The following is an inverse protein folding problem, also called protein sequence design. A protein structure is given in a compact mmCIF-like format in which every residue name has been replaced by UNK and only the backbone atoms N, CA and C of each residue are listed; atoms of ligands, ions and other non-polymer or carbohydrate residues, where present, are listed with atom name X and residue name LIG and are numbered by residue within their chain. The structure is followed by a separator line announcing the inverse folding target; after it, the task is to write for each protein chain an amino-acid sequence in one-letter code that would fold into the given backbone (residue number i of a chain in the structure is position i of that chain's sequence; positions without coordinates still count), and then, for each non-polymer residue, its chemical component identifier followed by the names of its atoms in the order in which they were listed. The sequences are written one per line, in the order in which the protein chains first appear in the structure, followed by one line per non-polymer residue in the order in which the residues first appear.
data_IF_744664261300
#
_entry.id   IF_744664261300
#
_cell.length_a   1.000
_cell.length_b   1.000
_cell.length_c   1.000
_cell.angle_alpha   90.00
_cell.angle_beta   90.00
_cell.angle_gamma   90.00
#
_symmetry.space_group_name_H-M   'P 1'
#
loop_
_entity.id
_entity.type
_entity.pdbx_description
1 polymer ?
#
# COMPACT_ATOMS: atom_id res chain seq x y z
N UNK A 1 4.35 -22.82 17.00
CA UNK A 1 5.65 -22.99 16.57
C UNK A 1 5.61 -24.54 17.72
N UNK A 2 5.19 -25.76 17.34
CA UNK A 2 5.23 -26.62 18.80
C UNK A 2 6.96 -27.28 18.10
N UNK A 3 7.77 -27.16 19.22
CA UNK A 3 9.33 -27.71 18.98
C UNK A 3 9.16 -28.76 19.20
N UNK A 4 7.94 -30.39 19.46
CA UNK A 4 8.53 -31.19 19.11
C UNK A 4 8.08 -32.24 17.97
N UNK A 5 8.42 -33.62 17.67
CA UNK A 5 8.31 -34.18 16.64
C UNK A 5 6.77 -34.68 15.96
N UNK A 6 6.21 -34.69 16.96
CA UNK A 6 4.76 -34.67 16.35
C UNK A 6 3.97 -33.72 15.88
N UNK A 7 4.26 -32.76 16.00
CA UNK A 7 3.73 -31.10 15.77
C UNK A 7 4.42 -30.92 14.41
N UNK A 8 5.32 -31.17 14.49
CA UNK A 8 6.38 -30.80 13.08
C UNK A 8 5.83 -32.00 11.92
N UNK A 9 5.44 -33.13 12.50
CA UNK A 9 4.77 -34.00 11.48
C UNK A 9 3.59 -34.16 10.76
N UNK A 10 2.33 -33.14 12.06
CA UNK A 10 1.55 -32.60 11.51
C UNK A 10 1.56 -31.35 10.64
N UNK A 11 2.17 -30.62 11.14
CA UNK A 11 2.47 -29.31 10.04
C UNK A 11 3.08 -30.14 8.63
N UNK A 12 3.76 -30.94 8.34
CA UNK A 12 3.98 -31.25 7.13
C UNK A 12 3.07 -31.73 6.41
N UNK A 13 2.41 -32.63 7.02
CA UNK A 13 1.00 -33.42 6.60
C UNK A 13 0.29 -32.43 6.32
N UNK A 14 -0.37 -30.93 6.76
CA UNK A 14 -1.29 -30.21 6.41
C UNK A 14 -0.73 -29.87 5.15
N UNK A 15 0.48 -29.27 5.44
CA UNK A 15 1.36 -28.92 3.94
C UNK A 15 1.24 -29.23 3.15
N UNK A 16 2.04 -30.69 3.12
CA UNK A 16 1.36 -31.37 1.88
C UNK A 16 -0.32 -31.28 1.28
N UNK A 17 -0.98 -31.67 2.16
CA UNK A 17 -2.91 -31.07 1.84
C UNK A 17 -2.62 -29.81 0.95
N UNK A 18 -2.47 -29.00 1.52
CA UNK A 18 -2.80 -27.65 0.94
C UNK A 18 -1.91 -27.28 0.09
N UNK A 19 -0.56 -27.84 -0.49
CA UNK A 19 0.01 -28.19 -1.75
C UNK A 19 -0.65 -29.08 -2.96
N UNK A 20 -1.30 -29.89 -2.73
CA UNK A 20 -2.08 -31.08 -3.26
C UNK A 20 -3.59 -30.28 -3.25
N UNK A 21 -4.22 -29.69 -2.79
CA UNK A 21 -5.06 -28.69 -2.68
C UNK A 21 -4.67 -27.56 -4.06
N UNK A 22 -3.69 -27.06 -3.71
CA UNK A 22 -3.43 -25.63 -4.66
C UNK A 22 -3.23 -26.24 -5.96
N UNK A 23 -2.65 -27.63 -6.78
CA UNK A 23 -2.02 -28.21 -7.66
C UNK A 23 -3.28 -28.39 -8.15
N UNK A 24 -4.11 -28.77 -7.49
CA UNK A 24 -5.75 -29.45 -8.16
C UNK A 24 -6.23 -28.29 -9.20
N UNK A 25 -6.29 -28.72 -10.61
CA UNK A 25 -6.95 -27.92 -11.96
C UNK A 25 -7.90 -26.76 -11.20
N UNK A 26 -8.00 -25.78 -11.09
CA UNK A 26 -8.63 -24.71 -10.88
C UNK A 26 -9.43 -24.20 -11.80
N UNK A 27 -11.09 -25.30 -12.12
CA UNK A 27 -11.34 -24.66 -13.35
C UNK A 27 -11.22 -23.03 -13.71
N UNK A 28 -10.82 -22.84 -14.59
CA UNK A 28 -10.55 -21.05 -15.40
C UNK A 28 -12.47 -20.56 -14.96
N UNK A 29 -12.53 -19.88 -14.10
CA UNK A 29 -13.78 -19.14 -14.12
C UNK A 29 -13.96 -17.95 -15.18
N UNK A 30 -14.84 -18.20 -16.01
CA UNK A 30 -15.02 -17.28 -17.06
C UNK A 30 -14.67 -15.78 -16.05
N UNK A 31 -13.72 -15.13 -16.09
CA UNK A 31 -14.10 -14.02 -15.53
C UNK A 31 -15.10 -12.79 -16.14
N UNK A 32 -16.01 -12.73 -15.76
CA UNK A 32 -17.32 -11.52 -16.49
C UNK A 32 -16.26 -10.47 -15.95
N UNK A 33 -15.88 -9.72 -16.22
CA UNK A 33 -16.04 -8.20 -15.93
C UNK A 33 -17.17 -7.67 -15.50
N UNK A 34 -17.39 -6.47 -14.95
CA UNK A 34 -18.59 -6.66 -14.49
C UNK A 34 -19.73 -6.30 -15.49
N UNK A 35 -20.86 -6.90 -15.14
CA UNK A 35 -21.68 -6.17 -15.94
C UNK A 35 -22.40 -5.06 -15.42
N UNK A 36 -21.63 -4.12 -16.82
CA UNK A 36 -22.17 -2.65 -16.26
C UNK A 36 -22.13 -2.34 -14.89
N UNK A 37 -20.77 -1.54 -14.44
CA UNK A 37 -20.84 -2.40 -13.01
C UNK A 37 -21.68 -0.41 -12.20
N UNK A 38 -22.94 -1.14 -12.25
CA UNK A 38 -23.84 -0.18 -11.55
C UNK A 38 -23.25 0.36 -10.59
N UNK A 39 -22.86 1.77 -9.89
CA UNK A 39 -22.45 2.45 -8.91
C UNK A 39 -23.68 2.40 -8.55
N UNK A 40 -23.73 1.75 -7.18
CA UNK A 40 -25.73 1.36 -6.27
C UNK A 40 -25.48 3.06 -5.00
N UNK A 41 -24.53 3.61 -5.05
CA UNK A 41 -24.31 4.61 -3.79
C UNK A 41 -22.82 5.14 -3.73
N UNK A 42 -22.69 6.36 -3.57
CA UNK A 42 -22.06 7.08 -3.37
C UNK A 42 -21.73 8.03 -2.06
N UNK A 43 -20.53 7.84 -1.37
CA UNK A 43 -20.82 8.74 -0.25
C UNK A 43 -21.32 10.03 -0.16
N UNK A 44 -20.97 10.81 -1.56
CA UNK A 44 -21.02 11.83 -1.67
C UNK A 44 -21.22 12.25 -3.10
N UNK A 45 -22.18 13.45 -3.14
CA UNK A 45 -22.10 14.03 -4.49
C UNK A 45 -21.32 14.95 -5.29
N UNK A 46 -21.14 15.40 -6.00
CA UNK A 46 -19.77 16.22 -6.43
C UNK A 46 -20.02 17.52 -5.69
N UNK A 47 -21.13 18.14 -5.51
CA UNK A 47 -21.24 19.33 -4.68
C UNK A 47 -20.77 19.23 -3.39
N UNK A 48 -21.61 18.10 -2.63
CA UNK A 48 -21.20 17.66 -1.09
C UNK A 48 -19.71 17.35 -0.55
N UNK A 49 -18.77 16.67 -1.86
CA UNK A 49 -17.03 16.23 -1.88
C UNK A 49 -16.97 18.18 -2.25
N UNK A 50 -17.24 18.72 -3.24
CA UNK A 50 -16.34 20.34 -3.29
C UNK A 50 -16.66 21.02 -2.26
N UNK A 51 -17.64 21.43 -1.74
CA UNK A 51 -17.77 21.81 -0.44
C UNK A 51 -16.83 21.51 1.03
N UNK A 52 -16.48 20.35 1.06
CA UNK A 52 -15.70 19.79 2.19
C UNK A 52 -14.01 19.67 1.18
N UNK A 53 -14.04 19.47 0.33
CA UNK A 53 -12.70 20.43 -0.13
C UNK A 53 -11.86 21.71 0.16
N UNK A 54 -13.30 22.31 -0.44
CA UNK A 54 -13.28 23.79 -0.16
C UNK A 54 -13.01 23.99 1.49
N UNK A 55 -13.31 23.55 2.38
CA UNK A 55 -13.61 23.91 3.70
C UNK A 55 -11.94 23.35 4.36
N UNK A 56 -11.55 21.84 3.74
CA UNK A 56 -10.37 21.85 3.92
C UNK A 56 -9.04 22.61 3.59
N UNK A 57 -9.09 23.19 2.30
CA UNK A 57 -8.12 24.51 1.62
C UNK A 57 -8.45 25.51 2.53
N UNK A 58 -9.74 25.78 3.70
CA UNK A 58 -10.00 26.78 4.37
C UNK A 58 -8.62 26.64 5.35
N UNK A 59 -9.17 25.24 6.06
CA UNK A 59 -8.38 24.86 7.55
C UNK A 59 -6.80 25.14 7.13
N UNK A 60 -6.19 24.54 5.76
CA UNK A 60 -5.18 24.98 5.81
C UNK A 60 -4.45 26.08 5.50
N UNK A 61 -5.20 27.10 5.07
CA UNK A 61 -4.66 28.20 4.71
C UNK A 61 -4.44 29.23 6.22
N UNK A 62 -5.46 28.73 7.30
CA UNK A 62 -5.41 29.45 8.62
C UNK A 62 -4.79 28.33 9.59
N UNK A 63 -3.45 27.38 8.73
CA UNK A 63 -2.65 26.95 9.57
C UNK A 63 -3.27 26.10 10.56
N UNK A 64 -4.27 25.58 10.33
CA UNK A 64 -4.79 24.72 11.65
C UNK A 64 -4.37 22.83 11.13
N UNK A 65 -4.05 22.92 10.14
CA UNK A 65 -3.41 21.55 9.30
C UNK A 65 -2.56 21.64 7.68
N UNK A 66 -1.84 20.73 7.79
CA UNK A 66 -1.21 21.00 6.68
C UNK A 66 -1.73 20.17 5.83
N UNK A 67 -2.01 18.65 5.56
CA UNK A 67 -2.66 18.01 4.59
C UNK A 67 -3.79 17.22 5.35
N UNK A 68 -4.08 16.73 4.90
CA UNK A 68 -5.42 15.77 4.91
C UNK A 68 -6.20 14.95 3.99
N UNK A 69 -6.44 13.63 4.19
CA UNK A 69 -6.93 13.01 3.00
C UNK A 69 -8.49 13.20 3.24
N UNK A 70 -9.23 13.68 1.99
CA UNK A 70 -10.77 13.30 2.22
C UNK A 70 -11.17 12.23 1.46
N UNK A 71 -11.99 11.11 1.87
CA UNK A 71 -11.82 9.86 1.63
C UNK A 71 -13.46 10.10 1.11
N UNK A 72 -13.74 9.17 0.07
CA UNK A 72 -15.04 9.07 -0.97
C UNK A 72 -15.41 7.59 -0.87
N UNK A 73 -16.53 7.25 -0.32
CA UNK A 73 -16.81 5.95 -0.29
C UNK A 73 -18.03 5.44 -2.25
N UNK A 74 -17.71 4.50 -2.57
CA UNK A 74 -18.21 3.74 -3.83
C UNK A 74 -19.02 2.34 -3.53
N UNK A 75 -19.95 1.81 -3.50
CA UNK A 75 -20.52 1.17 -3.20
C UNK A 75 -21.02 0.64 -4.77
N UNK A 76 -20.57 -0.58 -4.51
CA UNK A 76 -21.05 -0.71 -6.25
C UNK A 76 -22.03 -2.73 -5.90
N UNK A 77 -22.98 -2.92 -6.50
CA UNK A 77 -23.27 -4.40 -6.42
C UNK A 77 -22.70 -5.60 -7.07
N UNK A 78 -22.38 -6.52 -7.13
CA UNK A 78 -21.55 -7.37 -7.82
C UNK A 78 -21.96 -8.75 -7.31
N UNK A 79 -22.23 -9.38 -7.79
CA UNK A 79 -22.28 -11.06 -7.78
C UNK A 79 -20.85 -11.75 -8.17
N UNK A 80 -20.07 -11.22 -8.19
CA UNK A 80 -18.44 -11.96 -8.12
C UNK A 80 -18.25 -12.00 -6.64
N UNK A 81 -17.68 -13.54 -6.92
CA UNK A 81 -16.58 -13.75 -5.64
C UNK A 81 -15.70 -13.12 -5.28
N UNK A 82 -15.10 -12.73 -3.96
CA UNK A 82 -14.04 -11.82 -3.70
C UNK A 82 -12.72 -12.47 -4.16
N UNK A 83 -12.46 -13.83 -4.02
CA UNK A 83 -11.48 -14.55 -4.42
C UNK A 83 -11.04 -14.19 -6.66
N UNK A 84 -11.97 -14.50 -6.92
CA UNK A 84 -12.35 -14.30 -8.46
C UNK A 84 -11.66 -12.57 -8.38
N UNK A 85 -12.58 -11.47 -7.73
CA UNK A 85 -12.42 -10.32 -7.82
C UNK A 85 -10.73 -10.03 -7.63
N UNK A 86 -9.90 -11.07 -6.51
CA UNK A 86 -8.58 -10.80 -6.32
C UNK A 86 -7.83 -11.31 -7.42
N UNK A 87 -8.06 -11.84 -7.86
CA UNK A 87 -7.72 -12.36 -9.09
C UNK A 87 -7.19 -11.79 -10.32
N UNK A 88 -8.34 -10.94 -10.80
CA UNK A 88 -8.40 -9.78 -11.84
C UNK A 88 -7.73 -9.02 -11.22
N UNK A 89 -7.85 -8.27 -9.65
CA UNK A 89 -6.83 -6.83 -9.19
C UNK A 89 -5.62 -7.42 -9.52
N UNK A 90 -4.98 -8.76 -9.77
CA UNK A 90 -3.75 -9.07 -9.39
C UNK A 90 -3.04 -8.85 -10.61
N UNK A 91 -3.86 -9.65 -12.22
CA UNK A 91 -3.65 -8.94 -12.80
C UNK A 91 -3.22 -7.91 -13.54
N UNK A 92 -4.90 -6.85 -13.47
CA UNK A 92 -4.54 -5.46 -13.75
C UNK A 92 -3.87 -4.81 -13.40
N UNK A 93 -3.48 -5.10 -11.47
CA UNK A 93 -2.43 -3.75 -10.83
C UNK A 93 -1.59 -4.81 -10.04
N UNK A 94 -0.44 -5.69 -11.03
CA UNK A 94 0.32 -6.11 -9.85
C UNK A 94 0.93 -4.74 -9.05
N UNK A 95 1.12 -5.43 -7.51
CA UNK A 95 2.34 -4.93 -6.71
C UNK A 95 2.36 -5.19 -5.76
N UNK A 96 3.93 -4.98 -5.08
CA UNK A 96 4.34 -5.44 -3.79
C UNK A 96 3.98 -6.52 -2.53
N UNK A 97 2.52 -5.46 -2.48
CA UNK A 97 1.35 -5.84 -1.31
C UNK A 97 0.38 -6.07 -1.89
N UNK A 98 -0.32 -7.73 -2.42
CA UNK A 98 -1.09 -8.10 -2.76
C UNK A 98 -1.71 -8.96 -1.74
N UNK A 99 -3.43 -8.82 -1.72
CA UNK A 99 -3.91 -9.26 -0.29
C UNK A 99 -5.20 -9.67 -0.31
N UNK A 100 -5.48 -10.56 -0.20
CA UNK A 100 -7.34 -11.12 0.36
C UNK A 100 -7.28 -11.86 1.38
N UNK A 101 -7.80 -11.16 1.87
CA UNK A 101 -8.47 -11.50 3.38
C UNK A 101 -9.89 -12.17 3.49
N UNK A 102 -10.09 -13.23 3.99
CA UNK A 102 -11.62 -13.63 4.12
C UNK A 102 -12.04 -13.92 5.98
N UNK A 103 -12.92 -12.86 6.32
CA UNK A 103 -13.34 -13.23 7.39
C UNK A 103 -14.80 -13.69 7.97
N UNK A 104 -15.62 -14.35 6.97
CA UNK A 104 -16.53 -14.85 7.23
C UNK A 104 -17.28 -14.28 6.38
N UNK A 105 -17.85 -13.37 7.34
CA UNK A 105 -19.00 -12.07 6.72
C UNK A 105 -19.02 -11.23 5.58
N UNK A 106 -17.13 -10.79 5.84
CA UNK A 106 -16.84 -10.11 4.79
C UNK A 106 -15.63 -10.16 4.15
N UNK A 107 -15.03 -9.78 3.01
CA UNK A 107 -13.94 -10.10 2.51
C UNK A 107 -12.87 -8.66 2.18
N UNK A 108 -11.48 -8.98 2.27
CA UNK A 108 -10.72 -7.60 2.25
C UNK A 108 -9.83 -7.94 1.04
N UNK A 109 -9.74 -7.00 0.21
CA UNK A 109 -9.26 -7.41 -1.24
C UNK A 109 -8.24 -6.10 -1.55
N UNK A 110 -7.17 -6.07 -1.71
CA UNK A 110 -6.51 -5.06 -2.03
C UNK A 110 -4.84 -5.49 -2.70
N UNK A 111 -4.61 -4.22 -3.23
CA UNK A 111 -3.38 -4.45 -3.85
C UNK A 111 -2.91 -2.64 -3.26
N UNK A 112 -1.59 -2.78 -2.93
CA UNK A 112 -1.21 -1.35 -2.35
C UNK A 112 0.70 -1.49 -2.57
N UNK A 113 1.32 -0.55 -2.92
CA UNK A 113 3.15 -0.41 -3.70
C UNK A 113 3.31 0.10 -2.38
N UNK A 114 2.71 0.22 -1.25
CA UNK A 114 3.70 0.71 -0.06
C UNK A 114 3.77 -0.09 1.12
N UNK A 115 4.74 -0.15 1.61
CA UNK A 115 5.10 -0.46 3.18
C UNK A 115 4.70 0.18 4.45
N UNK A 116 3.51 -0.74 5.09
CA UNK A 116 3.69 -0.03 6.35
C UNK A 116 4.00 0.01 7.42
N UNK A 117 4.60 -1.33 7.65
CA UNK A 117 5.51 -1.60 8.61
C UNK A 117 6.50 -2.94 7.85
N UNK A 118 7.56 -3.11 8.66
CA UNK A 118 8.45 -4.97 8.67
C UNK A 118 9.10 -4.99 9.77
N UNK A 119 8.49 -5.72 10.27
CA UNK A 119 9.69 -6.52 11.21
C UNK A 119 10.94 -7.74 10.66
N UNK A 120 12.06 -7.16 11.31
CA UNK A 120 12.80 -8.80 10.48
C UNK A 120 13.80 -8.24 11.57
N UNK A 121 13.85 -9.75 12.59
CA UNK A 121 14.68 -9.68 14.00
C UNK A 121 14.20 -8.78 14.72
N UNK A 122 14.79 -7.72 15.42
CA UNK A 122 14.69 -6.81 16.24
C UNK A 122 14.63 -5.61 15.36
N UNK A 123 14.49 -5.39 14.04
CA UNK A 123 14.96 -4.22 13.15
C UNK A 123 13.36 -4.09 12.55
N UNK A 124 13.15 -2.67 12.91
CA UNK A 124 11.73 -2.50 12.16
C UNK A 124 12.18 -1.17 11.07
N UNK A 125 10.95 -1.04 10.03
CA UNK A 125 11.18 -0.44 9.22
C UNK A 125 10.33 0.31 8.48
N UNK A 126 9.94 1.24 7.99
CA UNK A 126 8.94 1.77 6.82
C UNK A 126 9.27 2.44 6.35
N UNK A 127 8.51 2.61 4.93
CA UNK A 127 8.99 2.67 3.55
C UNK A 127 7.75 4.51 3.35
N UNK A 128 8.24 5.23 3.62
CA UNK A 128 7.08 6.20 2.81
C UNK A 128 7.72 6.70 1.14
N UNK A 129 6.36 6.87 0.76
CA UNK A 129 6.64 7.14 -0.48
C UNK A 129 5.53 8.70 -0.90
N UNK A 130 6.24 9.23 -1.62
CA UNK A 130 5.60 10.51 -2.32
C UNK A 130 6.03 10.99 -3.64
N UNK A 131 5.57 12.00 -4.17
CA UNK A 131 5.84 12.29 -5.85
C UNK A 131 5.53 11.04 -6.46
N UNK A 132 5.03 11.31 -7.63
CA UNK A 132 4.78 10.63 -8.92
C UNK A 132 5.17 11.48 -10.37
N UNK A 133 5.57 10.32 -11.18
CA UNK A 133 5.69 10.79 -12.36
C UNK A 133 5.28 9.50 -13.37
N UNK A 134 5.12 9.49 -14.31
CA UNK A 134 5.12 8.40 -15.52
C UNK A 134 6.05 8.11 -16.03
N UNK A 135 6.58 6.45 -16.38
CA UNK A 135 7.61 6.17 -16.84
C UNK A 135 7.49 6.73 -18.45
N UNK A 136 8.90 7.30 -18.47
CA UNK A 136 9.46 7.20 -20.07
C UNK A 136 9.32 6.26 -20.68
N UNK A 137 9.41 6.82 -22.13
CA UNK A 137 9.26 5.64 -23.52
C UNK A 137 10.09 5.61 -23.71
N UNK A 138 11.57 6.18 -23.44
CA UNK A 138 12.94 6.20 -24.10
C UNK A 138 13.69 6.17 -22.35
N UNK A 139 14.82 5.88 -22.33
CA UNK A 139 15.43 6.13 -21.07
C UNK A 139 16.11 8.02 -20.68
N UNK A 140 16.25 8.15 -22.05
CA UNK A 140 16.19 9.40 -22.05
C UNK A 140 15.10 10.73 -21.21
N UNK A 141 14.00 10.13 -21.79
CA UNK A 141 12.65 10.54 -21.06
C UNK A 141 12.64 10.19 -19.77
N UNK A 142 12.63 9.03 -19.37
CA UNK A 142 13.02 8.62 -17.91
C UNK A 142 14.47 9.29 -16.84
N UNK A 143 15.39 9.73 -17.28
CA UNK A 143 16.36 10.50 -16.84
C UNK A 143 15.67 11.84 -16.64
N UNK A 144 14.73 12.64 -17.99
CA UNK A 144 14.42 14.10 -17.79
C UNK A 144 13.55 14.03 -16.53
N UNK A 145 12.44 13.18 -16.76
CA UNK A 145 11.30 12.90 -15.29
C UNK A 145 11.82 12.46 -14.42
N UNK A 146 12.68 11.90 -14.31
CA UNK A 146 13.55 11.22 -12.62
C UNK A 146 13.89 12.71 -12.44
N UNK A 147 14.91 13.92 -12.70
CA UNK A 147 15.55 15.05 -12.60
C UNK A 147 13.87 15.87 -12.44
N UNK A 148 13.27 15.95 -13.06
CA UNK A 148 11.76 16.43 -12.96
C UNK A 148 11.23 16.46 -11.33
N UNK A 149 11.05 15.26 -10.88
CA UNK A 149 10.61 15.11 -9.77
C UNK A 149 11.48 15.36 -8.92
N UNK A 150 12.42 15.23 -9.14
CA UNK A 150 13.52 15.46 -7.65
C UNK A 150 13.51 16.94 -7.78
N UNK A 151 13.66 17.70 -8.29
CA UNK A 151 13.46 19.40 -8.21
C UNK A 151 12.51 19.84 -8.28
N UNK A 152 11.06 19.22 -8.64
CA UNK A 152 10.02 19.79 -8.08
C UNK A 152 9.96 19.79 -6.32
N UNK A 153 9.91 21.17 -6.38
CA UNK A 153 9.77 21.65 -4.78
C UNK A 153 8.82 21.46 -3.87
N UNK A 154 7.39 21.28 -4.53
CA UNK A 154 6.04 20.37 -3.70
C UNK A 154 6.50 19.06 -3.39
N UNK A 155 6.63 18.71 -4.30
CA UNK A 155 6.79 16.77 -3.59
C UNK A 155 7.72 16.69 -3.18
N UNK A 156 8.71 17.57 -3.04
CA UNK A 156 9.64 17.69 -1.99
C UNK A 156 9.43 18.00 -0.78
N UNK A 157 9.32 18.42 -0.60
CA UNK A 157 8.23 19.51 0.60
C UNK A 157 7.38 18.08 1.04
N UNK A 158 6.60 18.51 0.79
CA UNK A 158 5.42 16.86 0.71
C UNK A 158 6.15 15.50 1.45
N UNK A 159 7.36 14.91 0.47
CA UNK A 159 8.10 13.93 1.22
C UNK A 159 8.76 14.11 2.74
N UNK A 160 9.47 15.38 2.95
CA UNK A 160 10.25 15.67 3.86
C UNK A 160 8.98 15.52 4.74
N UNK A 161 8.37 16.12 4.89
CA UNK A 161 7.02 15.90 5.74
C UNK A 161 6.62 14.18 6.33
N UNK A 162 6.94 13.58 5.28
CA UNK A 162 5.78 12.21 5.42
C UNK A 162 7.66 11.29 5.72
N UNK A 163 8.79 11.71 5.97
CA UNK A 163 9.92 10.63 6.36
C UNK A 163 9.99 11.13 7.92
N UNK A 164 9.57 12.52 7.65
CA UNK A 164 9.60 13.01 9.71
C UNK A 164 8.69 12.41 10.52
N UNK A 165 7.42 12.28 9.62
CA UNK A 165 6.43 11.80 10.34
C UNK A 165 6.35 9.81 10.11
N UNK A 166 7.55 9.24 9.68
CA UNK A 166 7.88 7.83 9.65
C UNK A 166 8.81 8.23 11.13
N UNK A 167 9.45 8.78 10.70
CA UNK A 167 10.56 9.24 12.11
C UNK A 167 9.88 9.13 13.50
N UNK A 168 9.11 9.80 13.42
CA UNK A 168 8.28 10.05 15.17
C UNK A 168 7.63 8.40 15.16
N UNK A 169 6.76 7.95 14.13
CA UNK A 169 6.44 6.56 14.45
C UNK A 169 7.12 5.49 14.96
N UNK A 170 8.09 5.72 14.00
CA UNK A 170 9.37 4.64 14.24
C UNK A 170 10.01 4.95 15.45
N UNK A 171 10.06 5.78 16.10
CA UNK A 171 10.84 6.48 17.74
C UNK A 171 9.77 5.89 18.73
N UNK A 172 8.62 5.82 18.47
CA UNK A 172 7.52 5.31 19.42
C UNK A 172 7.76 3.85 20.22
N UNK A 173 8.05 3.03 19.15
CA UNK A 173 8.46 1.58 18.98
C UNK A 173 9.99 1.21 18.45
N UNK A 174 10.92 2.32 18.39
CA UNK A 174 12.48 1.59 18.56
C UNK A 174 12.84 2.39 19.87
N UNK A 175 14.31 1.58 20.24
CA UNK A 175 14.77 1.75 21.16
C UNK A 175 15.80 3.61 20.85
N UNK A 176 16.17 4.25 22.03
CA UNK A 176 16.03 5.62 21.43
C UNK A 176 17.55 5.66 21.03
N UNK A 177 17.57 6.63 20.38
CA UNK A 177 18.96 7.11 18.99
C UNK A 177 19.13 6.09 17.96
N UNK A 178 17.92 5.11 17.91
CA UNK A 178 18.38 4.01 16.55
C UNK A 178 17.75 4.14 15.23
N UNK A 179 17.39 5.09 15.60
CA UNK A 179 15.73 5.65 14.39
C UNK A 179 16.52 6.31 13.25
N UNK A 180 16.82 5.36 12.23
CA UNK A 180 17.66 6.28 10.74
C UNK A 180 17.10 6.23 9.91
N UNK A 181 17.60 7.38 8.71
CA UNK A 181 16.83 7.21 7.74
C UNK A 181 18.09 7.05 6.61
N UNK A 182 17.75 6.12 6.17
CA UNK A 182 19.58 5.12 6.15
C UNK A 182 18.63 4.96 3.95
N UNK A 183 18.07 5.64 3.12
CA UNK A 183 18.32 5.94 2.27
C UNK A 183 16.93 7.21 2.01
N UNK A 184 17.44 8.08 1.32
CA UNK A 184 16.66 9.16 1.22
C UNK A 184 16.29 10.34 0.00
N UNK A 185 15.37 10.01 -0.36
CA UNK A 185 14.91 10.88 -1.34
C UNK A 185 15.56 10.22 -2.73
N UNK A 186 15.68 8.57 -2.46
CA UNK A 186 15.48 7.84 -3.82
C UNK A 186 14.84 7.58 -5.09
N UNK A 187 14.74 7.95 -6.10
CA UNK A 187 13.77 7.80 -6.96
C UNK A 187 13.80 6.17 -7.42
N UNK A 188 12.64 5.16 -7.42
CA UNK A 188 12.20 4.43 -7.37
C UNK A 188 11.28 3.79 -9.07
N UNK A 189 11.68 2.89 -9.86
CA UNK A 189 10.87 2.58 -10.92
C UNK A 189 10.29 1.47 -10.65
N UNK A 190 8.62 1.53 -11.23
CA UNK A 190 7.82 0.74 -11.06
C UNK A 190 7.52 0.56 -12.47
N UNK A 191 6.46 -0.38 -12.62
CA UNK A 191 5.81 -0.80 -13.84
C UNK A 191 5.54 0.80 -14.64
N UNK A 192 4.95 0.94 -14.48
CA UNK A 192 3.89 2.48 -14.94
C UNK A 192 4.31 4.02 -14.66
N UNK A 193 4.81 3.84 -13.25
CA UNK A 193 5.48 5.29 -12.30
C UNK A 193 6.74 5.02 -11.76
N UNK A 194 7.31 5.97 -11.48
CA UNK A 194 8.51 6.49 -10.47
C UNK A 194 8.20 7.17 -9.84
N UNK A 195 8.64 6.85 -8.12
CA UNK A 195 8.00 7.66 -7.13
C UNK A 195 9.85 8.26 -6.34
N UNK A 196 9.46 9.37 -5.69
CA UNK A 196 10.31 9.61 -4.59
C UNK A 196 9.91 8.18 -3.08
N UNK A 197 11.43 7.91 -2.75
CA UNK A 197 11.00 6.63 -1.75
C UNK A 197 12.84 7.04 -0.58
N UNK A 198 12.29 6.88 0.67
CA UNK A 198 12.73 6.74 1.32
C UNK A 198 12.80 5.85 2.67
N UNK A 199 14.00 5.51 2.87
CA UNK A 199 13.82 4.00 4.02
C UNK A 199 13.88 5.11 5.06
N UNK A 200 12.96 4.57 6.52
CA UNK A 200 13.13 4.68 7.71
C UNK A 200 13.09 3.32 8.36
N UNK A 201 14.30 3.24 9.34
CA UNK A 201 14.54 2.10 10.00
C UNK A 201 14.94 2.59 11.57
N UNK A 202 14.64 1.11 12.63
CA UNK A 202 15.09 1.14 14.16
C UNK A 202 15.37 -0.21 14.57
N UNK A 203 15.53 0.11 16.00
CA UNK A 203 15.77 -1.12 16.42
C UNK A 203 14.55 -1.13 17.83
N UNK A 204 13.50 -2.19 17.41
CA UNK A 204 12.30 -2.32 18.28
C UNK A 204 12.93 -2.52 19.50
N UNK A 205 11.66 -2.05 20.54
CA UNK A 205 12.06 -1.75 21.92
C UNK A 205 12.00 -3.28 22.20
N UNK A 206 12.41 -3.54 23.36
CA UNK A 206 11.87 -5.34 24.09
C UNK A 206 10.85 -5.34 24.65
N UNK A 207 9.89 -4.36 24.83
CA UNK A 207 8.52 -4.36 25.68
C UNK A 207 7.51 -4.34 24.03
N UNK A 208 8.03 -4.70 23.17
CA UNK A 208 7.34 -4.74 22.04
C UNK A 208 7.02 -6.06 21.07
#
# INVERSE_FOLDING_TARGET
ESDDETGKETAAKKAAELIKTAMQEQKESEVRLFPDGVITKKSDTLEEYSEKVNKIKQYIRDGHIFQTVLSQRWTIATGQDGFDLYCELRELNPSPYLYYFNFGDFEVIGSSPEMLVKQQGNRVFTCPIAGTRPRGKTKEEDDRLHRELLADEKERAEHVMLVDLARNDMGRISEFGTVKVTDFMSVKNYSHVMHIVSMVEGRKKGSF
#
